data_IF_992621041440
#
_entry.id   IF_992621041440
#
_cell.length_a   1.000
_cell.length_b   1.000
_cell.length_c   1.000
_cell.angle_alpha   90.00
_cell.angle_beta   90.00
_cell.angle_gamma   90.00
#
_symmetry.space_group_name_H-M   'P 1'
#
loop_
_entity.id
_entity.type
_entity.pdbx_description
1 polymer ?
#
# COMPACT_ATOMS: atom_id res chain seq x y z
N UNK A 1 -3.17 17.61 -6.48
CA UNK A 1 -4.53 17.70 -7.24
C UNK A 1 -4.50 17.03 -8.30
N UNK A 2 -5.69 16.12 -8.87
CA UNK A 2 -5.50 15.89 -10.07
C UNK A 2 -6.01 14.05 -10.08
N UNK A 3 -5.84 13.46 -8.88
CA UNK A 3 -5.41 12.30 -9.20
C UNK A 3 -7.10 11.44 -8.89
N UNK A 4 -7.35 10.36 -8.95
CA UNK A 4 -8.65 9.75 -8.92
C UNK A 4 -8.51 8.23 -9.04
N UNK A 5 -9.19 7.54 -8.19
CA UNK A 5 -8.63 6.16 -7.87
C UNK A 5 -10.41 5.33 -7.69
N UNK A 6 -10.49 4.00 -8.51
CA UNK A 6 -11.66 3.30 -8.37
C UNK A 6 -10.93 1.68 -8.41
N UNK A 7 -11.94 0.71 -7.49
CA UNK A 7 -11.95 -0.09 -7.21
C UNK A 7 -10.85 -0.69 -6.31
N UNK A 8 -10.33 -1.95 -5.88
CA UNK A 8 -9.23 -2.22 -5.03
C UNK A 8 -8.36 -1.56 -4.22
N UNK A 9 -8.06 -0.80 -5.67
CA UNK A 9 -6.66 0.29 -4.71
C UNK A 9 -7.30 1.54 -4.22
N UNK A 10 -8.72 1.68 -4.20
CA UNK A 10 -9.40 2.82 -3.14
C UNK A 10 -9.81 2.19 -2.23
N UNK A 11 -10.23 3.10 -1.25
CA UNK A 11 -10.50 2.58 0.05
C UNK A 11 -11.79 3.64 0.21
N UNK A 12 -12.35 3.26 -0.49
CA UNK A 12 -14.20 4.09 -0.33
C UNK A 12 -14.93 3.76 0.53
N UNK A 13 -14.43 3.25 1.70
CA UNK A 13 -15.10 2.58 2.64
C UNK A 13 -16.28 1.47 2.98
N UNK A 14 -16.65 1.36 1.75
CA UNK A 14 -17.67 0.13 1.62
C UNK A 14 -17.73 -0.89 2.30
N UNK A 15 -16.60 -1.32 2.55
CA UNK A 15 -15.93 -2.87 3.22
C UNK A 15 -15.91 -2.70 4.45
N UNK A 16 -15.30 -1.69 4.93
CA UNK A 16 -15.19 -1.44 6.42
C UNK A 16 -13.85 -2.48 6.55
N UNK A 17 -14.04 -3.41 7.58
CA UNK A 17 -12.86 -3.70 8.15
C UNK A 17 -13.13 -5.44 7.72
N UNK A 18 -14.46 -5.52 6.90
CA UNK A 18 -14.23 -7.15 6.60
C UNK A 18 -15.47 -7.36 4.92
N UNK A 19 -14.40 -6.90 3.98
CA UNK A 19 -15.40 -7.28 2.28
C UNK A 19 -16.18 -8.36 2.86
N UNK A 20 -17.72 -8.42 2.07
CA UNK A 20 -18.37 -9.40 1.59
C UNK A 20 -18.14 -9.89 0.74
N UNK A 21 -18.22 -11.35 0.43
CA UNK A 21 -18.48 -11.97 -1.06
C UNK A 21 -18.92 -11.16 -1.84
N UNK A 22 -18.64 -10.88 -2.92
CA UNK A 22 -19.58 -10.74 -4.06
C UNK A 22 -19.63 -8.96 -4.19
N UNK A 23 -19.46 -8.39 -3.40
CA UNK A 23 -18.95 -6.53 -3.54
C UNK A 23 -18.18 -6.36 -4.07
N UNK A 24 -16.46 -6.72 -4.57
CA UNK A 24 -15.66 -6.01 -5.07
C UNK A 24 -16.62 -5.58 -6.84
N UNK A 25 -17.23 -6.83 -7.56
CA UNK A 25 -16.87 -6.13 -9.02
C UNK A 25 -18.03 -5.11 -8.73
N UNK A 26 -19.15 -5.02 -7.94
CA UNK A 26 -20.15 -3.87 -7.94
C UNK A 26 -19.64 -2.75 -7.21
N UNK A 27 -18.49 -2.64 -6.98
CA UNK A 27 -17.80 -1.72 -6.41
C UNK A 27 -17.07 -0.88 -7.27
N UNK A 28 -15.99 -1.88 -7.95
CA UNK A 28 -15.21 -1.65 -9.35
C UNK A 28 -16.34 -0.66 -10.46
N UNK A 29 -17.45 -1.68 -10.58
CA UNK A 29 -18.40 -0.74 -11.77
C UNK A 29 -18.75 0.51 -11.12
N UNK A 30 -19.70 0.76 -10.00
CA UNK A 30 -20.40 1.81 -9.79
C UNK A 30 -18.77 2.72 -9.19
N UNK A 31 -18.22 2.93 -8.82
CA UNK A 31 -16.56 3.74 -7.79
C UNK A 31 -16.14 3.84 -9.80
N UNK A 32 -15.95 3.00 -10.64
CA UNK A 32 -15.21 3.21 -11.67
C UNK A 32 -16.10 4.16 -12.29
N UNK A 33 -17.24 4.08 -12.86
CA UNK A 33 -18.10 4.73 -13.12
C UNK A 33 -17.84 6.34 -12.62
N UNK A 34 -18.44 6.86 -11.51
CA UNK A 34 -17.98 7.45 -10.82
C UNK A 34 -16.42 7.95 -11.26
N UNK A 35 -15.75 7.84 -10.75
CA UNK A 35 -14.14 8.13 -10.77
C UNK A 35 -14.32 8.72 -12.33
N UNK A 36 -14.71 7.68 -13.32
CA UNK A 36 -14.45 7.93 -14.98
C UNK A 36 -15.06 9.25 -14.83
N UNK A 37 -16.43 9.64 -14.50
CA UNK A 37 -17.02 10.70 -14.50
C UNK A 37 -16.44 11.92 -13.98
N UNK A 38 -16.18 11.77 -13.06
CA UNK A 38 -15.31 12.77 -12.43
C UNK A 38 -13.94 13.33 -13.02
N UNK A 39 -13.35 12.55 -13.51
CA UNK A 39 -12.06 12.52 -13.90
C UNK A 39 -12.03 13.69 -15.31
N UNK A 40 -13.02 12.96 -16.59
CA UNK A 40 -13.79 13.55 -17.68
C UNK A 40 -14.75 14.98 -17.53
N UNK A 41 -15.20 15.33 -16.15
CA UNK A 41 -15.78 16.68 -15.49
C UNK A 41 -14.32 17.77 -14.93
N UNK A 42 -13.63 16.78 -14.42
CA UNK A 42 -12.37 17.66 -14.53
C UNK A 42 -11.68 18.24 -15.06
N UNK A 43 -11.39 17.40 -16.02
CA UNK A 43 -10.36 17.29 -17.15
C UNK A 43 -10.93 18.56 -17.78
N UNK A 44 -12.28 18.51 -18.45
CA UNK A 44 -13.30 19.29 -19.19
C UNK A 44 -12.65 21.01 -18.58
N UNK A 45 -12.89 20.85 -17.18
CA UNK A 45 -12.31 22.47 -16.84
C UNK A 45 -10.79 22.75 -16.63
N UNK A 46 -10.14 22.29 -16.93
CA UNK A 46 -8.60 21.99 -17.01
C UNK A 46 -7.91 22.87 -18.10
N UNK A 47 -7.70 23.82 -17.85
CA UNK A 47 -6.81 24.66 -18.97
C UNK A 47 -5.63 23.73 -19.11
N UNK A 48 -5.93 23.64 -20.89
CA UNK A 48 -4.21 22.63 -21.12
C UNK A 48 -3.83 23.08 -21.76
N UNK A 49 -2.34 23.72 -21.80
CA UNK A 49 -1.36 23.76 -22.49
C UNK A 49 -0.87 23.31 -23.70
N UNK A 50 -1.45 21.94 -24.14
CA UNK A 50 -0.94 20.77 -24.88
C UNK A 50 0.35 20.39 -24.60
N UNK A 51 1.10 21.04 -23.64
CA UNK A 51 2.52 20.24 -23.42
C UNK A 51 2.62 19.09 -22.57
N UNK A 52 3.47 18.43 -23.29
CA UNK A 52 4.12 17.36 -22.31
C UNK A 52 5.38 17.54 -21.18
N UNK A 53 4.37 16.89 -20.04
CA UNK A 53 5.42 17.08 -19.22
C UNK A 53 6.47 16.53 -19.00
N UNK A 54 7.12 17.36 -18.79
CA UNK A 54 8.74 16.55 -18.74
C UNK A 54 8.99 15.39 -18.10
N UNK A 55 8.75 14.26 -17.84
CA UNK A 55 9.05 12.75 -17.13
C UNK A 55 10.38 12.72 -17.02
N UNK A 56 11.14 13.31 -15.64
CA UNK A 56 12.67 13.36 -16.32
C UNK A 56 12.63 12.22 -14.52
N UNK A 57 13.55 10.61 -15.10
CA UNK A 57 14.17 9.94 -14.05
C UNK A 57 15.69 10.02 -14.24
N UNK A 58 16.45 11.02 -13.18
CA UNK A 58 17.34 11.16 -13.52
C UNK A 58 18.23 10.09 -12.47
N UNK A 59 19.45 9.93 -13.84
CA UNK A 59 20.40 8.75 -13.61
C UNK A 59 20.86 8.81 -11.80
N UNK A 60 20.39 8.05 -10.92
CA UNK A 60 21.10 7.52 -9.46
C UNK A 60 21.99 6.85 -9.51
N UNK A 61 23.20 7.50 -9.19
CA UNK A 61 24.57 6.62 -9.09
C UNK A 61 24.23 5.17 -8.82
N UNK A 62 24.42 4.24 -9.52
CA UNK A 62 24.03 2.75 -8.42
C UNK A 62 25.32 2.54 -7.79
N UNK A 63 24.87 1.80 -6.35
CA UNK A 63 25.24 1.20 -5.60
C UNK A 63 26.04 -0.28 -6.35
N UNK A 64 27.27 -0.33 -5.81
CA UNK A 64 28.18 -1.39 -6.81
C UNK A 64 27.54 -2.46 -5.78
N UNK A 65 26.06 -3.17 -5.43
CA UNK A 65 25.80 -3.65 -4.28
C UNK A 65 24.70 -4.87 -5.30
N UNK A 66 24.87 -5.59 -5.78
CA UNK A 66 24.25 -6.69 -6.27
C UNK A 66 23.27 -7.42 -5.72
N UNK A 67 21.59 -6.70 -5.77
CA UNK A 67 20.71 -6.97 -5.11
C UNK A 67 20.04 -8.68 -5.86
N UNK A 68 20.02 -9.65 -4.91
CA UNK A 68 19.45 -11.02 -5.27
C UNK A 68 17.67 -10.46 -5.24
N UNK A 69 17.10 -9.79 -6.15
CA UNK A 69 15.70 -9.51 -6.01
C UNK A 69 14.91 -10.64 -6.28
N UNK A 70 14.61 -12.32 -6.41
CA UNK A 70 14.06 -12.91 -6.16
C UNK A 70 14.19 -13.25 -4.76
N UNK A 71 15.31 -13.67 -4.01
CA UNK A 71 15.62 -13.43 -2.85
C UNK A 71 14.99 -12.80 -1.74
N UNK A 72 14.92 -11.61 -2.04
CA UNK A 72 14.06 -10.48 -1.25
C UNK A 72 12.53 -10.20 -1.36
N UNK A 73 12.26 -10.82 -2.27
CA UNK A 73 10.87 -10.97 -2.34
C UNK A 73 10.26 -12.05 -2.01
N UNK A 74 11.40 -13.36 -2.27
CA UNK A 74 10.59 -14.08 -1.48
C UNK A 74 10.46 -14.11 0.02
N UNK A 75 11.64 -13.59 0.59
CA UNK A 75 11.64 -13.34 2.03
C UNK A 75 10.59 -12.46 2.51
N UNK A 76 10.34 -11.19 1.65
CA UNK A 76 9.31 -10.31 1.98
C UNK A 76 7.73 -11.52 2.00
N UNK A 77 7.38 -12.21 1.06
CA UNK A 77 5.97 -12.35 0.97
C UNK A 77 5.74 -13.85 1.95
N UNK A 78 7.47 -14.04 2.30
CA UNK A 78 7.48 -15.48 3.59
C UNK A 78 6.89 -14.57 5.17
N UNK A 79 7.79 -13.22 5.27
CA UNK A 79 7.57 -12.26 6.56
C UNK A 79 6.31 -11.78 6.36
N UNK A 80 5.52 -11.38 5.29
CA UNK A 80 4.26 -10.81 5.52
C UNK A 80 3.14 -12.51 5.61
N UNK A 81 3.48 -13.31 5.51
CA UNK A 81 2.38 -15.11 5.50
C UNK A 81 2.25 -15.03 7.19
N UNK A 82 4.12 -14.76 7.43
CA UNK A 82 4.16 -15.19 8.97
C UNK A 82 3.74 -13.88 9.94
N UNK A 83 4.05 -12.65 9.66
CA UNK A 83 3.52 -11.75 10.52
C UNK A 83 2.97 -10.94 10.48
N UNK A 84 2.34 -10.74 9.50
CA UNK A 84 1.02 -9.93 8.88
C UNK A 84 -0.35 -11.02 8.50
N UNK A 85 -0.21 -12.17 8.58
CA UNK A 85 -1.47 -12.94 8.30
C UNK A 85 -2.75 -12.60 9.02
N UNK A 86 -3.66 -13.72 9.09
CA UNK A 86 -4.71 -14.04 10.34
C UNK A 86 -4.43 -13.67 11.90
N UNK A 87 -3.60 -13.99 12.38
CA UNK A 87 -2.87 -13.90 13.81
C UNK A 87 -1.74 -12.53 13.72
N UNK A 88 -2.56 -11.93 14.46
CA UNK A 88 -0.61 -10.67 14.53
C UNK A 88 -0.85 -10.28 15.61
N UNK A 89 0.45 -9.86 16.55
CA UNK A 89 0.98 -9.70 17.67
C UNK A 89 2.03 -8.49 17.44
N UNK A 90 2.14 -7.43 18.47
CA UNK A 90 2.94 -6.49 18.71
C UNK A 90 4.37 -6.92 17.81
N UNK A 91 5.28 -7.78 18.88
CA UNK A 91 6.39 -7.73 18.80
C UNK A 91 6.77 -8.30 17.61
N UNK A 92 6.27 -9.22 16.95
CA UNK A 92 6.70 -9.66 15.33
C UNK A 92 6.21 -8.48 14.65
N UNK A 93 4.75 -7.75 14.66
CA UNK A 93 4.95 -6.36 13.53
C UNK A 93 5.77 -5.86 13.54
N UNK A 94 6.80 -5.50 14.95
CA UNK A 94 7.60 -4.78 14.98
C UNK A 94 8.93 -5.17 14.50
N UNK A 95 9.32 -6.35 14.07
CA UNK A 95 10.14 -7.22 13.74
C UNK A 95 9.84 -7.34 11.90
N UNK A 96 9.02 -7.54 11.45
CA UNK A 96 8.13 -6.84 10.61
C UNK A 96 8.61 -5.67 9.58
N UNK A 97 8.24 -4.45 10.76
CA UNK A 97 9.17 -2.91 10.40
C UNK A 97 10.25 -3.01 10.25
N UNK A 98 10.74 -3.43 11.03
CA UNK A 98 12.39 -3.43 11.23
C UNK A 98 13.36 -4.09 10.09
N UNK A 99 12.40 -5.50 9.92
CA UNK A 99 13.11 -6.15 8.54
C UNK A 99 12.91 -5.34 7.48
N UNK A 100 11.47 -5.03 7.29
CA UNK A 100 10.95 -4.05 5.66
C UNK A 100 11.96 -2.75 5.53
N UNK A 101 12.10 -2.59 6.76
CA UNK A 101 12.42 -0.87 6.61
C UNK A 101 13.87 -1.11 6.22
N UNK A 102 15.05 -1.89 6.57
CA UNK A 102 16.27 -2.82 5.99
C UNK A 102 16.11 -2.46 4.89
N UNK A 103 15.00 -3.65 4.43
CA UNK A 103 15.09 -3.97 2.68
C UNK A 103 14.92 -2.62 1.87
N UNK A 104 14.04 -1.73 2.51
CA UNK A 104 13.84 -0.09 1.91
C UNK A 104 14.60 0.40 1.77
N UNK A 105 15.65 0.51 2.43
CA UNK A 105 16.92 1.70 2.59
C UNK A 105 17.96 1.46 1.60
N UNK A 106 18.11 -0.01 0.81
CA UNK A 106 18.60 -0.05 -0.56
C UNK A 106 17.98 -0.53 -1.80
N UNK A 107 16.37 -0.98 -1.72
CA UNK A 107 15.84 -1.21 -3.04
C UNK A 107 15.20 0.12 -3.62
N UNK A 108 14.80 0.69 -2.46
CA UNK A 108 13.65 2.14 -3.12
C UNK A 108 14.26 3.14 -3.83
N UNK A 109 16.14 3.13 -3.28
CA UNK A 109 16.83 4.34 -4.10
C UNK A 109 17.34 4.25 -5.40
N UNK A 110 17.18 2.61 -5.24
CA UNK A 110 17.81 1.88 -6.63
C UNK A 110 17.06 2.29 -7.76
N UNK A 111 17.93 2.25 -9.20
CA UNK A 111 17.02 2.61 -10.28
C UNK A 111 17.32 1.58 -11.20
N UNK A 112 15.83 0.26 -11.42
CA UNK A 112 15.97 -1.21 -11.86
C UNK A 112 15.32 -0.40 -13.11
N UNK A 113 16.18 -1.76 -13.98
CA UNK A 113 15.77 -1.38 -15.71
C UNK A 113 15.09 -3.05 -16.06
N UNK A 114 15.10 -4.08 -14.65
CA UNK A 114 13.99 -4.88 -14.96
C UNK A 114 12.55 -4.20 -14.10
N UNK A 115 11.57 -5.15 -14.79
CA UNK A 115 10.13 -5.23 -14.33
C UNK A 115 10.10 -5.33 -12.37
N UNK A 116 10.71 -6.59 -12.72
CA UNK A 116 10.52 -7.31 -10.98
C UNK A 116 11.69 -6.20 -9.81
N UNK A 117 12.40 -5.49 -10.35
CA UNK A 117 12.72 -4.51 -9.44
C UNK A 117 11.31 -3.24 -9.12
N UNK A 118 11.03 -3.08 -9.83
CA UNK A 118 9.93 -1.95 -10.21
C UNK A 118 8.41 -2.40 -9.10
N UNK A 119 8.20 -3.77 -9.33
CA UNK A 119 7.11 -4.53 -8.38
C UNK A 119 7.39 -4.62 -7.01
N UNK A 120 9.34 -5.08 -6.66
CA UNK A 120 9.79 -5.27 -5.53
C UNK A 120 9.65 -3.65 -4.48
N UNK A 121 9.69 -2.90 -5.50
CA UNK A 121 9.49 -1.41 -4.57
C UNK A 121 8.21 -1.21 -4.20
N UNK A 122 7.24 -1.60 -5.20
CA UNK A 122 5.95 -1.42 -5.10
C UNK A 122 5.54 -2.45 -3.88
N UNK A 123 5.84 -3.83 -3.87
CA UNK A 123 5.76 -4.88 -2.66
C UNK A 123 5.87 -3.88 -1.85
N UNK A 124 7.52 -3.66 -1.36
CA UNK A 124 7.63 -3.23 -0.13
C UNK A 124 7.15 -2.01 0.09
N UNK A 125 6.84 -0.95 -0.50
CA UNK A 125 5.79 0.08 -0.12
C UNK A 125 4.48 -0.06 0.38
N UNK A 126 3.89 -1.24 -0.24
CA UNK A 126 2.80 -1.41 0.32
C UNK A 126 3.16 -2.17 1.47
N UNK A 127 3.41 -3.24 1.50
CA UNK A 127 3.93 -4.15 2.89
C UNK A 127 4.06 -3.08 4.07
N UNK A 128 5.05 -2.05 3.57
CA UNK A 128 5.43 -1.50 4.87
C UNK A 128 4.54 -0.33 5.36
N UNK A 129 3.43 -0.05 5.01
CA UNK A 129 2.09 0.76 4.89
C UNK A 129 1.08 -0.41 5.51
N UNK A 130 1.34 -1.67 5.08
CA UNK A 130 0.03 -2.70 5.70
C UNK A 130 0.60 -2.68 7.33
N UNK A 131 1.87 -3.31 7.42
CA UNK A 131 2.25 -3.42 8.62
C UNK A 131 1.77 -2.51 9.87
N UNK A 132 2.74 -0.83 9.00
CA UNK A 132 2.44 -0.16 10.43
C UNK A 132 1.08 0.44 10.83
N UNK A 133 0.24 0.43 9.31
CA UNK A 133 -1.38 0.04 9.82
C UNK A 133 -1.56 -0.76 11.01
N UNK A 134 -0.99 -2.50 10.94
CA UNK A 134 -1.39 -3.65 11.61
C UNK A 134 -0.72 -2.99 12.93
N UNK A 135 0.47 -2.55 13.05
CA UNK A 135 1.24 -1.89 14.37
C UNK A 135 0.14 -1.25 15.12
N UNK A 136 0.15 0.40 14.66
CA UNK A 136 -0.92 1.22 15.28
C UNK A 136 -1.83 0.75 15.60
N UNK A 137 -2.99 -0.10 15.21
CA UNK A 137 -4.41 -0.59 15.89
C UNK A 137 -4.24 -1.67 16.72
N UNK A 138 -4.48 -1.10 18.04
CA UNK A 138 -4.52 -2.05 19.13
C UNK A 138 -6.09 -2.44 19.79
N UNK A 139 -6.55 -3.18 18.52
CA UNK A 139 -7.61 -3.71 18.58
C UNK A 139 -7.95 -4.87 18.09
N UNK A 140 -9.04 -5.33 17.83
CA UNK A 140 -9.25 -6.60 16.95
C UNK A 140 -10.46 -6.22 15.98
N UNK A 141 -10.74 -6.44 14.76
CA UNK A 141 -11.89 -5.68 14.21
C UNK A 141 -11.98 -6.07 13.03
N UNK A 142 -13.00 -7.08 11.88
CA UNK A 142 -13.23 -8.10 11.15
C UNK A 142 -11.75 -8.61 10.98
N UNK A 143 -11.48 -8.31 9.56
CA UNK A 143 -9.92 -9.47 9.53
C UNK A 143 -8.61 -9.02 10.13
N UNK A 144 -8.55 -7.97 10.55
CA UNK A 144 -7.98 -7.73 11.39
C UNK A 144 -7.96 -7.94 13.51
N UNK A 145 -7.35 -9.12 13.55
CA UNK A 145 -7.28 -9.56 14.63
C UNK A 145 -5.53 -9.70 15.28
N UNK A 146 -5.49 -8.69 16.31
CA UNK A 146 -4.46 -8.78 17.56
C UNK A 146 -4.35 -9.50 18.24
N UNK A 147 -3.69 -10.78 18.53
CA UNK A 147 -4.12 -11.59 19.74
C UNK A 147 -3.17 -10.91 20.98
N UNK A 148 -2.94 -9.45 20.86
CA UNK A 148 -2.18 -8.93 22.14
C UNK A 148 -3.42 -7.77 22.67
N UNK A 149 -4.57 -7.42 21.37
CA UNK A 149 -5.49 -6.73 21.21
C UNK A 149 -7.06 -7.83 21.43
N UNK A 150 -7.54 -8.40 22.03
CA UNK A 150 -8.90 -9.47 21.41
C UNK A 150 -10.21 -8.80 21.18
N UNK A 151 -10.06 -7.66 22.06
CA UNK A 151 -11.02 -6.75 21.75
C UNK A 151 -11.35 -5.91 20.86
N UNK A 152 -12.63 -5.23 20.87
CA UNK A 152 -13.11 -4.40 20.00
C UNK A 152 -12.59 -3.30 21.16
N UNK A 153 -12.08 -1.97 20.37
CA UNK A 153 -11.93 -0.88 21.46
C UNK A 153 -12.71 0.76 20.25
N UNK A 154 -13.58 1.10 21.31
CA UNK A 154 -14.39 2.29 21.02
C UNK A 154 -13.32 3.61 20.10
N UNK A 155 -12.27 3.77 20.38
CA UNK A 155 -11.38 4.86 20.44
C UNK A 155 -10.79 4.62 19.08
N UNK A 156 -10.90 3.26 18.58
CA UNK A 156 -10.41 2.76 16.99
C UNK A 156 -11.38 2.61 16.05
N UNK A 157 -12.91 3.18 16.34
CA UNK A 157 -13.96 3.47 15.23
C UNK A 157 -13.97 4.49 14.62
N UNK A 158 -12.52 4.68 13.72
CA UNK A 158 -12.45 5.30 12.40
C UNK A 158 -11.27 4.87 12.02
N UNK A 159 -11.21 5.19 10.62
CA UNK A 159 -10.10 4.99 9.38
C UNK A 159 -9.17 5.23 9.96
N UNK A 160 -7.75 4.25 9.37
CA UNK A 160 -6.18 4.97 9.74
C UNK A 160 -5.91 5.65 8.05
N UNK A 161 -5.44 6.34 8.71
CA UNK A 161 -4.60 7.43 7.15
C UNK A 161 -3.21 7.27 7.74
N UNK A 162 -2.91 6.71 6.68
CA UNK A 162 -0.95 6.73 6.41
C UNK A 162 -0.65 7.87 5.14
N UNK A 163 0.24 8.66 5.51
CA UNK A 163 0.13 9.73 4.81
C UNK A 163 1.75 9.75 4.90
N UNK A 164 2.61 10.02 3.38
CA UNK A 164 3.98 10.15 3.39
C UNK A 164 4.44 11.89 4.00
N UNK A 165 5.09 11.63 5.27
CA UNK A 165 5.50 12.72 5.55
C UNK A 165 6.26 13.33 4.28
N UNK A 166 6.61 14.46 3.90
CA UNK A 166 7.03 15.24 2.83
C UNK A 166 8.63 15.38 3.72
#
# INVERSE_FOLDING_TARGET
PGLWAAGEVSASGLHGANRLASNSLLESLVFGAHAGKGASDAASQMQDHYEAYQISNPNIASTNEIMDLPDITNSLKSLMWRFVGVRRQADTLKEALETIDRWRRYVLPAQFTSLQGWELQNMLTVARIMVDAAFQREESRGVHLRTDFPGLDHNWNRHLRISKSG
#
